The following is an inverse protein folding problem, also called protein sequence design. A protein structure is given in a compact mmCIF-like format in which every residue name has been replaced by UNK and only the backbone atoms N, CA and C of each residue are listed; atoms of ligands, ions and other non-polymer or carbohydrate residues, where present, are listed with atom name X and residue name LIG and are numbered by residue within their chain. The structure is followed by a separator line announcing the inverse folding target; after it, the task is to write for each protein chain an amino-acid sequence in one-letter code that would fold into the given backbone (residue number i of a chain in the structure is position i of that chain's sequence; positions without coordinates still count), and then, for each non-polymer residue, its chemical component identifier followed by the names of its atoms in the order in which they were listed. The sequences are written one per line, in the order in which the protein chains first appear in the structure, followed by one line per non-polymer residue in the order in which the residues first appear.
data_IF_688480782141
#
_entry.id   IF_688480782141
#
_cell.length_a   1.000
_cell.length_b   1.000
_cell.length_c   1.000
_cell.angle_alpha   90.00
_cell.angle_beta   90.00
_cell.angle_gamma   90.00
#
_symmetry.space_group_name_H-M   'P 1'
#
loop_
_entity.id
_entity.type
_entity.pdbx_description
1 polymer ?
#
# COMPACT_ATOMS: atom_id res chain seq x y z
N UNK A 1 -5.27 29.42 19.26
CA UNK A 1 -4.63 28.53 18.72
C UNK A 1 -5.74 27.60 18.23
N UNK A 2 -5.14 27.31 16.75
CA UNK A 2 -6.55 26.75 15.35
C UNK A 2 -5.41 25.36 15.11
N UNK A 3 -6.82 24.17 15.24
CA UNK A 3 -5.59 22.77 15.12
C UNK A 3 -6.73 22.44 13.67
N UNK A 4 -6.31 21.94 12.52
CA UNK A 4 -6.92 21.75 10.92
C UNK A 4 -6.61 20.22 10.61
N UNK A 5 -7.64 19.53 9.95
CA UNK A 5 -7.26 18.03 10.24
C UNK A 5 -7.26 17.90 8.55
N UNK A 6 -6.06 17.72 8.06
CA UNK A 6 -6.26 17.69 6.36
C UNK A 6 -7.14 16.26 5.96
N UNK A 7 -7.73 15.95 6.59
CA UNK A 7 -8.96 14.52 5.71
C UNK A 7 -7.89 14.17 4.68
N UNK A 8 -8.70 13.75 3.98
CA UNK A 8 -8.04 12.93 2.87
C UNK A 8 -7.84 13.96 1.24
N UNK A 9 -7.35 14.77 1.50
CA UNK A 9 -6.62 15.66 0.65
C UNK A 9 -5.22 14.86 -0.10
N UNK A 10 -5.09 14.32 0.99
CA UNK A 10 -3.45 13.25 0.08
C UNK A 10 -3.72 11.76 -0.51
N UNK A 11 -5.12 11.69 -0.65
CA UNK A 11 -5.48 10.88 -1.47
C UNK A 11 -6.54 10.76 -2.62
N UNK A 12 -6.82 12.28 -3.47
CA UNK A 12 -6.93 12.66 -3.89
C UNK A 12 -6.90 14.01 -4.79
N UNK A 13 -5.46 14.02 -4.82
CA UNK A 13 -4.50 14.56 -5.38
C UNK A 13 -3.73 13.64 -6.64
N UNK A 14 -4.22 13.92 -7.96
CA UNK A 14 -4.38 13.04 -8.88
C UNK A 14 -3.03 13.17 -10.10
N UNK A 15 -2.24 14.57 -9.46
CA UNK A 15 -0.97 14.29 -9.99
C UNK A 15 0.26 13.50 -9.36
N UNK A 16 0.21 12.60 -8.34
CA UNK A 16 1.13 12.00 -8.02
C UNK A 16 0.40 10.55 -7.83
N UNK A 17 -0.16 10.01 -8.53
CA UNK A 17 -0.87 8.47 -9.10
C UNK A 17 0.45 7.57 -9.00
N UNK A 18 0.82 6.83 -7.87
CA UNK A 18 1.52 5.31 -8.58
C UNK A 18 1.13 4.63 -9.32
N UNK A 19 1.23 4.72 -10.99
CA UNK A 19 1.00 3.40 -11.73
C UNK A 19 1.02 1.51 -11.05
N UNK A 20 2.12 1.79 -10.20
CA UNK A 20 2.00 0.21 -9.42
C UNK A 20 0.87 0.18 -8.89
N UNK A 21 0.30 1.22 -7.94
CA UNK A 21 -0.85 0.74 -7.31
C UNK A 21 -2.26 1.08 -8.20
N UNK A 22 -1.94 1.88 -9.21
CA UNK A 22 -3.68 1.36 -10.33
C UNK A 22 -3.45 0.44 -10.84
N UNK A 23 -2.34 -0.14 -11.43
CA UNK A 23 -2.34 -1.30 -11.90
C UNK A 23 -2.79 -3.07 -11.20
N UNK A 24 -2.16 -3.04 -9.80
CA UNK A 24 -2.70 -3.77 -8.58
C UNK A 24 -4.17 -3.55 -8.67
N UNK A 25 -4.71 -2.65 -8.04
CA UNK A 25 -6.19 -1.78 -8.19
C UNK A 25 -6.83 -2.75 -9.13
N UNK A 26 -6.96 -2.30 -10.28
CA UNK A 26 -7.15 -2.88 -11.68
C UNK A 26 -7.49 -4.61 -11.34
N UNK A 27 -6.47 -5.12 -11.28
CA UNK A 27 -6.22 -6.33 -11.31
C UNK A 27 -6.53 -7.19 -9.58
N UNK A 28 -7.04 -6.31 -8.72
CA UNK A 28 -7.45 -6.71 -7.51
C UNK A 28 -9.13 -6.41 -7.73
N UNK A 29 -9.71 -5.96 -8.55
CA UNK A 29 -10.74 -5.43 -9.38
C UNK A 29 -11.11 -6.83 -10.11
N UNK A 30 -10.72 -7.13 -10.87
CA UNK A 30 -10.62 -8.07 -12.04
C UNK A 30 -10.82 -9.16 -11.36
N UNK A 31 -10.15 -9.75 -10.65
CA UNK A 31 -10.12 -10.99 -10.30
C UNK A 31 -11.02 -10.76 -8.73
N UNK A 32 -11.53 -9.97 -7.96
CA UNK A 32 -12.91 -9.90 -7.26
C UNK A 32 -13.85 -10.29 -7.96
N UNK A 33 -14.29 -9.94 -8.87
CA UNK A 33 -15.25 -10.26 -9.95
C UNK A 33 -15.19 -11.87 -10.97
N UNK A 34 -13.98 -12.00 -11.25
CA UNK A 34 -13.91 -13.43 -11.30
C UNK A 34 -14.16 -14.39 -9.77
N UNK A 35 -13.60 -14.11 -9.12
CA UNK A 35 -13.51 -14.83 -7.37
C UNK A 35 -15.15 -15.02 -7.27
N UNK A 36 -15.99 -13.90 -7.40
CA UNK A 36 -17.37 -13.69 -6.49
C UNK A 36 -18.40 -15.00 -7.57
N UNK A 37 -17.88 -15.66 -8.62
CA UNK A 37 -19.05 -17.27 -9.42
C UNK A 37 -18.30 -18.12 -8.48
N UNK A 38 -17.43 -18.33 -7.87
CA UNK A 38 -17.40 -19.10 -7.39
C UNK A 38 -17.28 -19.36 -5.45
N UNK A 39 -16.90 -18.52 -4.91
CA UNK A 39 -17.16 -18.25 -4.33
C UNK A 39 -18.25 -17.11 -3.12
N UNK A 40 -18.96 -17.61 -2.26
CA UNK A 40 -20.06 -16.82 -1.54
C UNK A 40 -19.34 -15.18 -0.67
N UNK A 41 -17.80 -15.31 -0.28
CA UNK A 41 -17.96 -14.54 0.62
C UNK A 41 -15.83 -14.59 0.75
N UNK A 42 -15.35 -13.85 0.46
CA UNK A 42 -13.55 -13.43 0.90
C UNK A 42 -13.21 -12.09 0.36
N UNK A 43 -11.82 -12.07 0.72
CA UNK A 43 -11.25 -10.65 0.57
C UNK A 43 -10.31 -11.12 -0.89
N UNK A 44 -10.23 -10.02 -1.59
CA UNK A 44 -8.74 -10.25 -2.56
C UNK A 44 -7.94 -9.31 -2.10
N UNK A 45 -6.39 -10.26 -2.27
CA UNK A 45 -5.37 -9.50 -1.27
C UNK A 45 -4.47 -9.51 -2.55
N UNK A 46 -3.23 -8.41 -2.13
CA UNK A 46 -2.24 -8.43 -2.97
C UNK A 46 -1.25 -9.35 -1.94
N UNK A 47 -0.30 -10.41 -2.62
CA UNK A 47 1.01 -10.96 -1.77
C UNK A 47 2.16 -10.63 -3.05
N UNK A 48 3.11 -10.09 -2.07
CA UNK A 48 4.29 -9.51 -2.78
C UNK A 48 4.81 -10.71 -2.58
N UNK A 49 5.19 -10.62 -3.90
CA UNK A 49 6.75 -11.72 -3.64
C UNK A 49 8.05 -11.76 -3.49
N UNK A 50 8.97 -12.69 -2.87
CA UNK A 50 10.62 -12.25 -2.52
C UNK A 50 11.34 -12.44 -4.03
N UNK A 51 11.22 -11.50 -4.37
CA UNK A 51 12.20 -11.67 -6.10
C UNK A 51 13.17 -10.24 -5.83
N UNK A 52 14.09 -10.59 -6.72
CA UNK A 52 15.22 -8.93 -6.74
C UNK A 52 14.23 -7.97 -7.56
N UNK A 53 12.92 -8.03 -8.33
CA UNK A 53 12.38 -7.22 -8.96
C UNK A 53 10.93 -6.99 -8.46
N UNK A 54 10.09 -6.08 -7.62
CA UNK A 54 8.95 -5.81 -7.61
C UNK A 54 8.20 -6.95 -8.25
N UNK A 55 7.27 -7.81 -7.53
CA UNK A 55 6.23 -8.40 -8.10
C UNK A 55 4.82 -8.31 -6.70
N UNK A 56 3.72 -8.48 -7.24
CA UNK A 56 2.80 -9.11 -6.80
C UNK A 56 1.77 -10.05 -7.42
N UNK A 57 1.36 -10.91 -6.50
CA UNK A 57 0.61 -11.97 -6.77
C UNK A 57 -0.66 -11.43 -6.54
N UNK A 58 -1.78 -12.06 -6.66
CA UNK A 58 -3.16 -11.10 -6.59
C UNK A 58 -3.73 -13.05 -5.81
N UNK A 59 -4.61 -13.40 -4.84
CA UNK A 59 -4.86 -14.20 -3.81
C UNK A 59 -6.51 -14.05 -3.19
N UNK A 60 -7.08 -15.06 -3.15
CA UNK A 60 -8.21 -14.97 -2.11
C UNK A 60 -8.42 -15.27 -0.79
N UNK A 61 -8.42 -14.79 0.43
CA UNK A 61 -8.87 -15.53 1.21
C UNK A 61 -9.90 -15.32 2.13
N UNK A 62 -10.23 -15.67 3.13
CA UNK A 62 -11.41 -16.28 3.94
C UNK A 62 -11.73 -14.85 4.76
N UNK A 63 -12.67 -14.32 4.28
CA UNK A 63 -12.90 -12.45 5.31
C UNK A 63 -12.72 -12.82 6.54
N UNK A 64 -12.86 -13.90 7.40
CA UNK A 64 -12.75 -14.02 8.47
C UNK A 64 -11.10 -13.70 9.17
N UNK A 65 -10.18 -13.79 8.50
CA UNK A 65 -8.72 -13.80 8.54
C UNK A 65 -8.22 -12.36 8.28
N UNK A 66 -9.27 -11.60 7.67
CA UNK A 66 -8.76 -10.29 7.57
C UNK A 66 -9.49 -9.02 8.59
N UNK A 67 -11.13 -9.78 8.20
CA UNK A 67 -11.82 -8.76 8.96
C UNK A 67 -11.51 -8.56 10.77
N UNK A 68 -11.84 -7.41 11.62
CA UNK A 68 -11.68 -7.31 12.56
C UNK A 68 -10.01 -7.06 13.19
N UNK A 69 -9.39 -7.37 12.50
CA UNK A 69 -7.68 -7.59 12.38
C UNK A 69 -7.24 -6.58 12.04
N UNK A 70 -6.21 -6.03 12.82
CA UNK A 70 -4.94 -4.49 12.45
C UNK A 70 -3.83 -5.32 12.10
N UNK A 71 -2.96 -5.02 11.55
CA UNK A 71 -1.52 -5.11 10.82
C UNK A 71 -0.58 -3.77 11.36
N UNK A 72 0.02 -4.04 12.03
CA UNK A 72 0.95 -3.06 13.08
C UNK A 72 1.99 -3.00 11.88
N UNK A 73 2.45 -1.71 11.35
CA UNK A 73 3.49 -1.73 11.19
C UNK A 73 4.65 -2.22 11.53
N UNK A 74 5.54 -3.37 10.58
CA UNK A 74 6.48 -3.99 11.10
C UNK A 74 7.87 -2.55 12.24
N UNK A 75 8.34 -3.83 13.09
CA UNK A 75 9.42 -2.59 14.01
C UNK A 75 10.78 -2.73 13.24
N UNK A 76 11.16 -3.69 12.41
CA UNK A 76 12.29 -3.09 11.69
C UNK A 76 11.74 -2.06 10.38
N UNK A 77 11.03 -1.51 10.24
CA UNK A 77 10.51 -0.32 9.49
C UNK A 77 10.51 1.27 10.10
N UNK A 78 10.90 0.73 11.57
CA UNK A 78 10.93 2.39 12.69
C UNK A 78 12.50 2.07 12.91
N UNK A 79 13.32 3.36 13.04
CA UNK A 79 14.21 4.03 13.82
C UNK A 79 13.77 4.44 15.27
N UNK A 80 14.29 3.17 16.48
CA UNK A 80 14.21 3.62 17.42
C UNK A 80 14.87 5.06 18.10
N UNK A 81 15.85 5.75 17.91
CA UNK A 81 16.60 6.59 17.65
C UNK A 81 16.17 7.97 17.81
N UNK A 82 15.30 8.25 16.50
CA UNK A 82 14.84 9.43 16.19
C UNK A 82 13.39 8.86 15.65
N UNK A 83 12.59 9.57 15.62
CA UNK A 83 10.86 9.98 14.80
C UNK A 83 11.37 9.73 13.33
N UNK A 84 11.52 8.57 12.91
CA UNK A 84 12.19 8.21 11.33
C UNK A 84 11.74 7.05 10.93
N UNK A 85 11.84 6.51 9.56
CA UNK A 85 11.89 4.85 8.98
C UNK A 85 13.30 4.43 8.65
N UNK A 86 13.62 3.12 9.19
CA UNK A 86 14.73 2.87 8.45
C UNK A 86 14.83 2.57 6.98
N UNK A 87 15.91 1.60 6.68
CA UNK A 87 16.55 1.44 5.08
C UNK A 87 15.49 0.38 4.70
N UNK A 88 15.19 -0.61 5.49
CA UNK A 88 14.40 -1.52 5.26
C UNK A 88 12.76 -1.04 4.74
N UNK A 89 12.29 0.00 5.07
CA UNK A 89 11.10 0.67 4.79
C UNK A 89 11.39 1.24 3.11
N UNK A 90 12.09 2.10 3.60
CA UNK A 90 12.43 2.61 1.55
C UNK A 90 12.67 1.27 0.41
N UNK A 91 13.26 0.14 1.08
CA UNK A 91 13.56 -1.10 0.59
C UNK A 91 11.90 -1.14 -0.04
N UNK A 92 11.20 -1.16 0.93
CA UNK A 92 9.96 -2.00 1.07
C UNK A 92 8.66 -0.97 0.32
N UNK A 93 9.18 0.71 0.21
CA UNK A 93 7.95 1.47 -0.57
C UNK A 93 8.62 2.33 -1.37
N UNK A 94 9.60 2.20 -1.83
CA UNK A 94 10.01 2.66 -3.23
C UNK A 94 9.78 1.92 -4.13
N UNK A 95 9.56 0.43 -4.46
CA UNK A 95 9.19 -0.03 -5.54
C UNK A 95 7.48 0.28 -5.57
N UNK A 96 6.70 0.86 -4.18
CA UNK A 96 5.18 0.85 -4.65
C UNK A 96 5.20 2.41 -5.02
N UNK A 97 6.18 3.25 -5.01
CA UNK A 97 5.85 4.54 -5.65
C UNK A 97 5.42 5.17 -7.04
N UNK A 98 6.01 3.90 -7.84
CA UNK A 98 6.42 3.71 -9.25
C UNK A 98 7.26 4.88 -9.97
N UNK A 99 8.13 5.00 -9.07
CA UNK A 99 9.18 6.18 -9.49
C UNK A 99 8.52 7.41 -9.30
N UNK A 100 7.82 7.96 -8.22
CA UNK A 100 7.40 9.32 -8.33
C UNK A 100 8.45 9.80 -7.19
N UNK A 101 9.19 10.84 -8.33
CA UNK A 101 10.10 11.39 -7.23
C UNK A 101 9.80 12.30 -6.41
N UNK A 102 9.88 12.86 -5.43
CA UNK A 102 9.33 13.78 -4.03
C UNK A 102 9.87 15.89 -4.71
N UNK A 103 8.46 16.09 -5.08
CA UNK A 103 8.75 17.29 -5.70
C UNK A 103 8.82 18.43 -4.52
N UNK A 104 8.46 18.37 -3.13
CA UNK A 104 8.74 19.26 -2.41
C UNK A 104 10.47 19.62 -2.19
N UNK A 105 10.23 20.84 -2.02
CA UNK A 105 11.47 21.86 -1.68
C UNK A 105 11.26 21.97 0.01
N UNK A 106 12.23 21.46 0.71
CA UNK A 106 11.72 22.04 2.23
C UNK A 106 12.75 23.26 2.02
N UNK A 107 11.82 24.59 2.15
CA UNK A 107 12.51 25.80 2.46
C UNK A 107 13.27 25.57 4.16
N UNK A 108 14.60 25.55 4.29
CA UNK A 108 15.07 25.87 5.58
C UNK A 108 15.40 27.42 5.37
#
# INVERSE_FOLDING_TARGET
VRADTFGYLQRSFLADVSEVDAEEAERVGQHAVVASKEIQSGSVILKRQLSETYSCDVDVVELKKVAKHTKDMPQEFLDESKPYVTNEFFEYAMPLTGGIEPKTQIFV
#
